data_IF_288006447494
#
_entry.id   IF_288006447494
#
_cell.length_a   1.000
_cell.length_b   1.000
_cell.length_c   1.000
_cell.angle_alpha   90.00
_cell.angle_beta   90.00
_cell.angle_gamma   90.00
#
_symmetry.space_group_name_H-M   'P 1'
#
loop_
_entity.id
_entity.type
_entity.pdbx_description
1 polymer ?
#
# COMPACT_ATOMS: atom_id res chain seq x y z
N UNK A 1 8.73 23.24 20.24
CA UNK A 1 10.36 23.60 20.05
C UNK A 1 10.95 24.51 20.42
N UNK A 2 11.85 24.21 21.24
CA UNK A 2 12.69 24.92 21.69
C UNK A 2 13.73 24.45 20.97
N UNK A 3 14.01 25.41 20.03
CA UNK A 3 15.13 25.45 18.80
C UNK A 3 16.56 25.68 19.12
N UNK A 4 16.83 26.00 20.45
CA UNK A 4 17.91 26.18 21.45
C UNK A 4 18.40 24.84 22.35
N UNK A 5 17.73 23.85 21.90
CA UNK A 5 17.97 22.45 22.14
C UNK A 5 18.70 21.45 20.98
N UNK A 6 18.44 22.34 19.97
CA UNK A 6 18.83 21.63 18.57
C UNK A 6 20.30 21.93 18.32
N UNK A 7 21.54 21.58 18.59
CA UNK A 7 22.87 22.26 17.68
C UNK A 7 22.94 22.41 16.51
N UNK A 8 22.47 21.52 15.91
CA UNK A 8 22.16 22.37 14.49
C UNK A 8 20.73 21.41 13.48
N UNK A 9 19.43 22.45 13.64
CA UNK A 9 18.65 22.38 13.76
C UNK A 9 18.28 22.13 11.73
N UNK A 10 19.03 21.96 11.44
CA UNK A 10 19.84 22.19 9.55
C UNK A 10 19.55 20.52 9.46
N UNK A 11 20.72 20.03 10.26
CA UNK A 11 20.85 19.03 10.11
C UNK A 11 19.67 17.66 10.64
N UNK A 12 18.83 17.90 11.44
CA UNK A 12 18.19 17.65 12.21
C UNK A 12 16.85 17.33 11.17
N UNK A 13 16.59 18.53 10.59
CA UNK A 13 15.06 18.65 9.46
C UNK A 13 16.01 17.57 8.65
N UNK A 14 17.18 18.07 8.00
CA UNK A 14 17.53 17.13 6.78
C UNK A 14 17.46 15.36 6.87
N UNK A 15 17.66 14.88 7.84
CA UNK A 15 17.91 13.63 8.35
C UNK A 15 16.67 13.06 8.15
N UNK A 16 15.35 14.26 8.85
CA UNK A 16 14.08 13.92 9.05
C UNK A 16 13.66 13.54 7.43
N UNK A 17 14.01 14.43 6.74
CA UNK A 17 13.53 14.36 5.43
C UNK A 17 14.02 13.56 4.37
N UNK A 18 15.48 13.05 4.60
CA UNK A 18 16.18 11.80 4.39
C UNK A 18 15.24 10.47 4.77
N UNK A 19 15.05 10.36 5.79
CA UNK A 19 14.39 9.63 6.11
C UNK A 19 12.77 9.15 6.12
N UNK A 20 12.26 10.12 6.01
CA UNK A 20 10.86 9.60 5.18
C UNK A 20 10.93 9.62 3.74
N UNK A 21 11.22 10.14 2.92
CA UNK A 21 12.35 9.75 1.94
C UNK A 21 12.75 8.31 1.23
N UNK A 22 13.41 7.75 1.95
CA UNK A 22 14.05 6.53 2.22
C UNK A 22 12.48 5.45 2.79
N UNK A 23 11.71 5.93 3.48
CA UNK A 23 10.62 4.99 3.97
C UNK A 23 9.22 5.24 2.82
N UNK A 24 9.44 6.20 2.45
CA UNK A 24 8.12 6.18 1.18
C UNK A 24 8.56 5.29 -0.17
N UNK A 25 10.48 5.20 -0.30
CA UNK A 25 10.76 4.26 -1.42
C UNK A 25 10.58 2.99 -1.14
N UNK A 26 10.51 2.67 0.47
CA UNK A 26 10.59 1.36 0.59
C UNK A 26 8.81 0.91 0.31
N UNK A 27 8.56 1.67 0.66
CA UNK A 27 6.77 1.90 0.94
C UNK A 27 6.39 1.68 -0.45
N UNK A 28 6.99 1.92 -1.64
CA UNK A 28 6.57 1.47 -3.29
C UNK A 28 7.06 -0.06 -3.45
N UNK A 29 7.24 -0.51 -2.18
CA UNK A 29 8.20 -2.01 -2.61
C UNK A 29 6.58 -2.91 -2.58
N UNK A 30 6.37 -3.78 -3.33
CA UNK A 30 4.89 -4.97 -3.07
C UNK A 30 5.56 -5.60 -1.74
N UNK A 31 4.26 -5.85 -1.20
CA UNK A 31 4.01 -6.03 -0.13
C UNK A 31 3.60 -4.95 1.13
N UNK A 32 4.93 -3.93 1.22
CA UNK A 32 4.59 -2.78 1.86
C UNK A 32 3.42 -1.86 1.45
N UNK A 33 2.71 -1.60 1.89
CA UNK A 33 1.45 -1.03 2.20
C UNK A 33 1.73 0.59 1.86
N UNK A 34 1.68 0.87 0.42
CA UNK A 34 1.45 2.05 0.45
C UNK A 34 0.90 3.27 0.76
N UNK A 35 -0.76 2.52 1.28
CA UNK A 35 -1.71 3.55 1.93
C UNK A 35 -1.52 4.10 3.16
N UNK A 36 -0.49 3.06 4.01
CA UNK A 36 -0.22 3.39 5.69
C UNK A 36 0.83 4.60 5.68
N UNK A 37 1.23 4.76 4.75
CA UNK A 37 2.62 5.51 4.51
C UNK A 37 2.35 6.55 4.32
N UNK A 38 1.43 6.60 3.61
CA UNK A 38 1.33 8.14 2.53
C UNK A 38 0.32 8.52 3.73
N UNK A 39 -0.85 8.01 3.98
CA UNK A 39 -1.70 8.49 4.91
C UNK A 39 -1.28 8.98 6.48
N UNK A 40 -0.37 7.91 6.92
CA UNK A 40 0.42 8.51 7.91
C UNK A 40 1.22 9.70 7.83
N UNK A 41 1.86 9.77 6.85
CA UNK A 41 2.64 11.37 6.35
C UNK A 41 1.75 12.44 6.39
N UNK A 42 0.70 12.25 5.69
CA UNK A 42 -0.43 13.26 5.58
C UNK A 42 -1.48 13.41 7.04
N UNK A 43 -1.24 12.37 7.49
CA UNK A 43 -2.14 12.19 9.28
C UNK A 43 -1.11 12.78 9.69
N UNK A 44 -0.07 12.69 9.96
CA UNK A 44 1.07 13.66 10.94
C UNK A 44 1.24 14.76 10.69
N UNK A 45 1.37 15.02 9.15
CA UNK A 45 1.14 16.45 8.83
C UNK A 45 0.18 17.17 9.55
N UNK A 46 -1.00 16.94 8.99
CA UNK A 46 -2.04 17.64 9.36
C UNK A 46 -2.41 18.19 11.21
N UNK A 47 -2.10 16.82 11.74
CA UNK A 47 -2.29 16.72 13.47
C UNK A 47 -0.62 17.53 13.85
N UNK A 48 0.21 17.77 13.12
CA UNK A 48 1.63 18.65 13.48
C UNK A 48 1.11 20.17 13.50
N UNK A 49 -0.12 20.21 12.93
CA UNK A 49 -0.99 21.73 12.62
C UNK A 49 -1.07 22.15 14.01
N UNK A 50 -2.27 21.15 14.32
CA UNK A 50 -2.87 21.27 15.47
C UNK A 50 -2.17 21.51 16.86
N UNK A 51 -0.79 20.47 16.67
CA UNK A 51 0.28 20.86 18.15
C UNK A 51 0.91 21.83 18.14
N UNK A 52 0.91 22.36 17.37
CA UNK A 52 2.25 23.72 16.99
C UNK A 52 1.87 24.88 17.65
N UNK A 53 0.55 25.07 17.69
CA UNK A 53 -0.14 26.20 18.95
C UNK A 53 0.27 26.64 20.06
N UNK A 54 0.93 25.26 20.99
CA UNK A 54 1.65 25.31 22.22
C UNK A 54 2.87 26.63 21.82
N UNK A 55 3.20 27.07 21.22
CA UNK A 55 4.86 27.68 21.28
C UNK A 55 4.52 29.20 21.31
N UNK A 56 3.28 29.56 20.84
CA UNK A 56 3.18 31.34 20.84
C UNK A 56 1.92 31.40 21.62
N UNK A 57 2.83 31.98 22.97
CA UNK A 57 2.07 32.77 24.15
C UNK A 57 1.28 33.91 24.02
N UNK A 58 1.66 34.53 22.91
CA UNK A 58 1.23 35.75 22.28
C UNK A 58 0.14 36.12 21.36
N UNK A 59 -1.12 36.03 21.35
CA UNK A 59 -1.77 36.83 20.34
C UNK A 59 -3.25 37.12 20.31
N UNK A 60 -3.46 38.09 19.66
CA UNK A 60 -5.15 38.92 19.99
C UNK A 60 -6.79 37.74 19.21
N UNK A 61 -7.67 38.08 20.20
CA UNK A 61 -8.87 37.22 20.00
C UNK A 61 -8.83 36.95 18.65
N UNK A 62 -9.02 37.53 17.42
CA UNK A 62 -9.36 37.28 16.04
C UNK A 62 -8.14 36.68 15.16
N UNK A 63 -6.57 36.55 16.01
CA UNK A 63 -5.81 35.10 15.46
C UNK A 63 -6.50 33.75 16.21
N UNK A 64 -6.99 34.14 17.53
CA UNK A 64 -7.33 33.06 18.68
C UNK A 64 -9.05 32.14 17.80
N UNK A 65 -9.95 33.44 17.46
CA UNK A 65 -10.86 32.65 16.50
C UNK A 65 -10.64 32.03 15.27
N UNK A 66 -10.01 32.71 14.25
CA UNK A 66 -9.29 32.09 12.96
C UNK A 66 -8.58 31.11 13.72
N UNK A 67 -7.79 31.06 14.57
CA UNK A 67 -7.32 29.19 14.70
C UNK A 67 -8.17 28.15 15.60
N UNK A 68 -9.11 29.05 16.24
CA UNK A 68 -10.27 27.62 16.38
C UNK A 68 -11.49 27.14 15.41
N UNK A 69 -11.49 27.93 14.43
CA UNK A 69 -11.99 27.60 12.98
C UNK A 69 -11.11 27.11 12.11
N UNK A 70 -9.78 27.21 12.11
CA UNK A 70 -9.01 26.11 11.32
C UNK A 70 -8.35 25.09 11.81
N UNK A 71 -8.68 24.74 13.35
CA UNK A 71 -8.39 23.70 14.43
C UNK A 71 -9.60 22.77 14.12
N UNK A 72 -11.15 23.36 14.27
CA UNK A 72 -12.16 22.66 13.79
C UNK A 72 -11.99 22.05 12.69
N UNK A 73 -11.79 22.52 11.20
CA UNK A 73 -11.97 22.28 10.26
C UNK A 73 -10.94 21.14 10.14
N UNK A 74 -9.60 21.66 10.34
CA UNK A 74 -8.66 20.37 10.30
C UNK A 74 -8.84 18.93 11.43
N UNK A 75 -9.52 19.08 12.19
CA UNK A 75 -10.09 17.90 12.85
C UNK A 75 -11.30 17.31 12.58
N UNK A 76 -12.38 17.81 11.70
CA UNK A 76 -13.51 17.67 11.21
C UNK A 76 -12.91 17.03 9.68
N UNK A 77 -11.72 17.10 9.06
CA UNK A 77 -10.90 16.66 8.31
C UNK A 77 -10.25 15.80 8.21
N UNK A 78 -10.15 14.91 9.49
CA UNK A 78 -9.47 13.95 9.51
C UNK A 78 -10.04 13.12 10.13
N UNK A 79 -10.75 13.30 11.01
CA UNK A 79 -12.56 11.96 11.07
C UNK A 79 -12.85 12.23 9.68
N UNK A 80 -13.53 12.94 9.10
CA UNK A 80 -14.04 12.40 7.53
C UNK A 80 -13.20 11.37 7.13
N UNK A 81 -11.96 11.84 6.45
CA UNK A 81 -10.93 10.84 6.04
C UNK A 81 -10.63 9.56 6.91
N UNK A 82 -10.88 9.99 7.99
CA UNK A 82 -10.64 8.29 8.74
C UNK A 82 -11.68 7.61 8.84
N UNK A 83 -13.00 7.88 8.73
CA UNK A 83 -14.48 7.49 8.59
C UNK A 83 -14.48 6.39 7.22
N UNK A 84 -14.13 7.65 6.07
CA UNK A 84 -14.20 7.07 5.05
C UNK A 84 -13.20 6.05 4.33
N UNK A 85 -11.90 5.90 5.29
CA UNK A 85 -10.91 4.86 5.40
C UNK A 85 -11.57 3.75 5.92
N UNK A 86 -11.60 3.38 6.87
CA UNK A 86 -12.59 2.65 7.23
C UNK A 86 -14.04 1.97 6.76
N UNK A 87 -14.73 2.48 5.91
CA UNK A 87 -15.84 2.08 5.48
C UNK A 87 -15.82 1.85 4.02
N UNK A 88 -14.30 1.98 3.34
CA UNK A 88 -13.68 1.48 1.94
C UNK A 88 -13.06 0.38 2.82
N UNK A 89 -12.67 0.08 4.29
CA UNK A 89 -11.92 -1.15 4.33
C UNK A 89 -12.60 -2.48 4.89
N UNK A 90 -13.99 -1.38 5.95
CA UNK A 90 -15.32 -2.41 5.79
C UNK A 90 -16.34 -3.48 4.72
N UNK A 91 -15.63 -2.45 3.68
CA UNK A 91 -16.72 -2.43 2.70
C UNK A 91 -18.32 -2.26 2.81
N UNK A 92 -18.56 -1.20 3.90
CA UNK A 92 -19.38 -0.75 3.91
C UNK A 92 -20.48 -0.22 2.98
N UNK A 93 -21.46 -0.96 2.63
CA UNK A 93 -22.55 -0.64 1.41
C UNK A 93 -21.57 -1.76 0.05
N UNK A 94 -21.16 -2.33 0.13
CA UNK A 94 -20.09 -3.41 -0.76
C UNK A 94 -19.91 -2.41 -2.18
N UNK A 95 -19.25 -1.09 -1.56
CA UNK A 95 -18.12 -0.55 -2.37
C UNK A 95 -16.87 -1.01 -2.63
N UNK A 96 -16.17 -1.39 -3.68
CA UNK A 96 -15.08 -1.75 -3.58
C UNK A 96 -14.43 -0.59 -4.17
N UNK A 97 -12.80 -0.87 -3.29
CA UNK A 97 -12.02 0.49 -3.16
C UNK A 97 -11.43 0.97 -4.62
N UNK A 98 -11.63 0.14 -5.54
CA UNK A 98 -11.59 0.79 -6.93
C UNK A 98 -12.63 1.89 -7.42
N UNK A 99 -13.53 1.80 -6.95
CA UNK A 99 -14.72 2.70 -7.79
C UNK A 99 -14.44 3.64 -6.93
N UNK A 100 -14.08 4.32 -5.41
CA UNK A 100 -13.57 4.91 -4.61
C UNK A 100 -12.22 6.01 -5.47
N UNK A 101 -11.16 4.80 -5.98
CA UNK A 101 -10.33 5.15 -6.63
C UNK A 101 -9.22 4.24 -7.62
N UNK A 102 -9.37 4.31 -8.90
CA UNK A 102 -9.37 3.72 -10.06
C UNK A 102 -7.82 3.22 -10.47
N UNK A 103 -6.78 4.38 -9.80
CA UNK A 103 -5.97 4.36 -10.01
C UNK A 103 -4.96 3.91 -8.65
N UNK A 104 -5.66 3.58 -7.61
CA UNK A 104 -5.31 2.83 -6.28
C UNK A 104 -4.55 1.73 -6.64
N UNK A 105 -4.74 0.88 -7.29
CA UNK A 105 -4.16 -0.24 -7.86
C UNK A 105 -1.97 0.08 -8.24
N UNK A 106 -2.52 1.14 -8.89
CA UNK A 106 -1.02 1.69 -9.52
C UNK A 106 -0.18 2.89 -8.40
N UNK A 107 -1.09 2.79 -7.30
CA UNK A 107 0.01 3.78 -6.33
C UNK A 107 0.34 2.49 -5.48
N UNK A 108 -0.37 1.39 -5.24
CA UNK A 108 -0.18 0.42 -4.05
C UNK A 108 1.17 -0.36 -4.40
N UNK A 109 1.73 -0.24 -5.72
CA UNK A 109 2.74 -0.79 -6.53
C UNK A 109 3.58 0.00 -7.78
N UNK A 110 4.53 0.62 -7.63
CA UNK A 110 4.94 0.92 -8.58
C UNK A 110 6.43 0.33 -8.41
N UNK A 111 6.83 -0.13 -9.97
CA UNK A 111 7.70 -0.87 -10.39
C UNK A 111 8.90 0.79 -9.83
N UNK A 112 10.45 0.00 -9.59
CA UNK A 112 11.72 0.83 -8.79
C UNK A 112 12.87 0.65 -9.81
N UNK A 113 13.72 1.04 -10.04
CA UNK A 113 13.32 2.62 -10.72
C UNK A 113 12.28 2.98 -11.69
N UNK A 114 11.67 3.65 -11.65
CA UNK A 114 10.55 4.20 -12.32
C UNK A 114 10.50 3.93 -13.70
N UNK A 115 9.71 3.04 -14.41
CA UNK A 115 10.36 3.28 -16.19
C UNK A 115 10.83 1.91 -16.44
N UNK A 116 11.73 1.34 -15.43
CA UNK A 116 12.48 0.26 -15.87
C UNK A 116 11.69 -1.07 -16.50
N UNK A 117 12.37 -1.63 -17.28
CA UNK A 117 11.62 -2.83 -18.03
C UNK A 117 12.17 -4.36 -16.97
N UNK A 118 10.89 -5.03 -17.47
CA UNK A 118 11.44 -6.33 -16.67
C UNK A 118 12.75 -7.21 -16.98
N UNK A 119 13.27 -7.33 -16.23
CA UNK A 119 14.67 -7.93 -15.81
C UNK A 119 15.70 -6.53 -15.50
N UNK A 120 15.54 -5.63 -15.17
CA UNK A 120 16.30 -4.45 -14.91
C UNK A 120 15.89 -3.70 -13.43
N UNK A 121 14.93 -4.07 -12.84
CA UNK A 121 14.21 -3.50 -11.83
C UNK A 121 14.59 -4.40 -10.67
N UNK A 122 14.35 -3.67 -9.28
CA UNK A 122 14.95 -3.89 -8.49
C UNK A 122 13.38 -4.59 -7.60
N UNK A 123 12.03 -4.36 -7.78
CA UNK A 123 10.97 -4.94 -8.04
C UNK A 123 10.30 -4.58 -8.85
N UNK A 124 9.58 -5.76 -8.93
CA UNK A 124 8.02 -5.16 -10.14
C UNK A 124 6.45 -5.65 -9.55
N UNK A 125 5.42 -4.73 -10.53
CA UNK A 125 4.54 -5.18 -10.07
C UNK A 125 3.37 -6.19 -10.56
N UNK A 126 4.12 -6.89 -11.11
CA UNK A 126 3.33 -8.57 -12.03
C UNK A 126 3.37 -9.08 -10.87
N UNK A 127 3.92 -9.29 -9.91
CA UNK A 127 3.94 -10.15 -8.50
C UNK A 127 3.01 -9.73 -7.96
N UNK A 128 1.92 -8.70 -7.54
CA UNK A 128 1.45 -8.41 -6.96
C UNK A 128 0.11 -8.84 -7.31
N UNK A 129 -0.94 -8.76 -8.96
CA UNK A 129 -1.86 -9.38 -8.97
C UNK A 129 -1.81 -11.02 -9.55
N UNK A 130 -0.81 -11.46 -9.68
CA UNK A 130 -0.60 -13.06 -9.75
C UNK A 130 -0.92 -13.78 -8.26
N UNK A 131 -0.32 -13.41 -6.95
CA UNK A 131 -0.20 -13.74 -5.97
C UNK A 131 -1.51 -13.84 -4.80
N UNK A 132 -2.58 -12.49 -4.95
CA UNK A 132 -3.41 -12.27 -4.24
C UNK A 132 -4.78 -12.75 -5.13
N UNK A 133 -4.57 -12.95 -6.43
CA UNK A 133 -5.78 -13.42 -7.09
C UNK A 133 -5.61 -14.55 -7.90
N UNK A 134 -4.97 -15.56 -7.92
CA UNK A 134 -4.29 -16.74 -8.36
C UNK A 134 -4.77 -17.48 -7.95
N UNK A 135 -6.21 -18.49 -8.29
CA UNK A 135 -6.60 -19.50 -7.41
C UNK A 135 -6.12 -21.27 -7.69
N UNK A 136 -5.44 -21.70 -7.16
CA UNK A 136 -4.83 -23.16 -7.60
C UNK A 136 -5.81 -23.97 -6.98
N UNK A 137 -6.20 -24.93 -7.51
CA UNK A 137 -6.96 -26.88 -7.17
C UNK A 137 -6.15 -27.56 -7.90
N UNK A 138 -5.34 -28.29 -6.47
CA UNK A 138 -4.89 -29.67 -7.37
C UNK A 138 -5.91 -30.66 -7.77
N UNK A 139 -5.59 -31.83 -8.76
CA UNK A 139 -6.12 -33.12 -8.88
C UNK A 139 -5.41 -34.25 -9.02
N UNK A 140 -5.27 -34.80 -7.51
CA UNK A 140 -4.63 -35.88 -7.89
C UNK A 140 -4.63 -37.40 -8.74
N UNK A 141 -3.55 -37.47 -9.54
CA UNK A 141 -3.66 -38.00 -10.40
C UNK A 141 -2.29 -39.75 -9.99
N UNK A 142 -3.82 -40.52 -9.56
CA UNK A 142 -2.74 -41.84 -8.29
C UNK A 142 -1.94 -41.41 -7.52
N UNK A 143 -1.62 -40.82 -7.35
CA UNK A 143 -0.37 -40.38 -5.71
C UNK A 143 -0.55 -38.75 -6.04
N UNK A 144 -0.78 -38.22 -4.91
CA UNK A 144 -0.61 -36.51 -3.98
C UNK A 144 0.93 -35.86 -4.92
N UNK A 145 2.05 -36.99 -5.13
CA UNK A 145 3.21 -36.79 -5.38
C UNK A 145 3.15 -36.69 -6.78
N UNK A 146 2.06 -36.91 -7.66
CA UNK A 146 2.28 -36.47 -9.21
C UNK A 146 0.59 -36.13 -9.27
N UNK A 147 0.41 -34.89 -9.07
CA UNK A 147 -0.83 -34.27 -9.39
C UNK A 147 -1.05 -33.09 -10.47
N UNK A 148 -2.31 -32.99 -10.93
CA UNK A 148 -2.34 -31.90 -12.02
C UNK A 148 -2.77 -30.62 -11.40
N UNK A 149 -2.38 -29.55 -11.75
CA UNK A 149 -2.50 -28.40 -10.98
C UNK A 149 -3.67 -27.76 -11.98
N UNK A 150 -4.59 -27.41 -11.51
CA UNK A 150 -5.58 -25.97 -12.07
C UNK A 150 -5.67 -24.97 -11.78
N UNK A 151 -4.61 -23.88 -12.46
CA UNK A 151 -4.84 -22.26 -11.70
C UNK A 151 -5.55 -21.45 -12.94
N UNK A 152 -6.15 -20.61 -12.04
CA UNK A 152 -6.72 -19.39 -12.63
C UNK A 152 -6.45 -18.68 -12.34
N UNK A 153 -5.51 -17.79 -13.54
CA UNK A 153 -4.50 -16.68 -13.62
C UNK A 153 -5.54 -15.34 -14.26
N UNK A 154 -5.11 -14.19 -13.38
CA UNK A 154 -6.05 -13.13 -13.52
C UNK A 154 -5.46 -12.56 -14.92
N UNK A 155 -6.36 -11.57 -15.83
CA UNK A 155 -6.26 -11.25 -16.84
C UNK A 155 -6.50 -9.69 -16.57
N UNK A 156 -5.80 -8.93 -17.29
CA UNK A 156 -5.69 -7.41 -17.31
C UNK A 156 -7.18 -6.83 -17.79
N UNK A 157 -8.15 -6.70 -18.17
CA UNK A 157 -9.19 -6.34 -18.99
C UNK A 157 -10.14 -7.09 -17.88
N UNK A 158 -10.17 -7.88 -16.51
CA UNK A 158 -11.36 -8.28 -16.06
C UNK A 158 -11.60 -9.70 -16.56
N UNK A 159 -11.03 -11.11 -15.41
CA UNK A 159 -11.61 -12.23 -15.90
C UNK A 159 -10.10 -13.01 -15.52
N UNK A 160 -10.15 -14.35 -16.21
CA UNK A 160 -9.67 -15.63 -15.88
C UNK A 160 -9.22 -16.42 -16.92
N UNK A 161 -8.12 -16.63 -16.89
CA UNK A 161 -7.57 -17.62 -17.83
C UNK A 161 -6.94 -18.67 -17.13
N UNK A 162 -7.72 -19.96 -17.36
CA UNK A 162 -8.06 -21.19 -16.90
C UNK A 162 -6.39 -22.21 -17.37
N UNK A 163 -4.86 -22.27 -16.88
CA UNK A 163 -3.92 -22.85 -16.74
C UNK A 163 -3.70 -24.27 -16.29
N UNK A 164 -3.33 -25.60 -16.95
CA UNK A 164 -3.37 -26.75 -16.10
C UNK A 164 -1.58 -26.79 -16.09
N UNK A 165 -1.30 -27.43 -15.50
CA UNK A 165 0.32 -27.59 -14.65
C UNK A 165 0.22 -29.40 -14.70
N UNK A 166 0.69 -30.29 -15.40
CA UNK A 166 0.39 -31.60 -15.05
C UNK A 166 1.74 -31.99 -14.57
N UNK A 167 1.86 -33.28 -13.36
CA UNK A 167 3.20 -33.28 -12.59
C UNK A 167 3.93 -32.44 -11.65
N UNK A 168 3.12 -32.16 -10.67
CA UNK A 168 3.31 -31.37 -9.50
C UNK A 168 3.45 -32.03 -8.47
N UNK A 169 4.50 -32.07 -7.34
CA UNK A 169 4.11 -33.04 -6.57
C UNK A 169 3.13 -31.72 -5.33
N UNK A 170 2.13 -31.78 -5.01
CA UNK A 170 0.90 -31.43 -3.99
C UNK A 170 1.56 -32.17 -2.75
N UNK A 171 2.12 -32.69 -2.09
CA UNK A 171 2.61 -33.04 -1.17
C UNK A 171 2.93 -31.63 0.07
N UNK A 172 3.13 -30.78 -0.78
CA UNK A 172 3.51 -29.86 0.04
C UNK A 172 3.00 -28.42 -0.65
N UNK A 173 1.44 -28.41 -0.66
CA UNK A 173 0.58 -27.51 -0.82
C UNK A 173 0.37 -26.51 0.27
N UNK A 174 1.18 -25.31 0.34
CA UNK A 174 0.81 -24.34 0.71
C UNK A 174 0.72 -23.10 -0.16
N UNK A 175 0.20 -22.27 0.71
CA UNK A 175 0.31 -20.79 -0.11
C UNK A 175 1.35 -20.58 -0.42
N UNK A 176 2.37 -20.56 -0.39
CA UNK A 176 4.14 -20.26 -1.08
C UNK A 176 3.88 -21.18 -2.10
N UNK A 177 4.06 -22.38 -1.96
CA UNK A 177 4.20 -23.25 -3.27
C UNK A 177 2.79 -22.59 -4.36
N UNK A 178 2.19 -22.29 -4.16
CA UNK A 178 0.76 -22.12 -4.97
C UNK A 178 1.46 -20.21 -5.51
N UNK A 179 1.80 -19.46 -4.45
CA UNK A 179 2.89 -18.53 -5.46
C UNK A 179 3.66 -18.80 -6.34
N UNK A 180 4.40 -19.43 -5.68
CA UNK A 180 5.36 -19.99 -6.85
C UNK A 180 4.89 -20.35 -8.87
N UNK A 181 3.94 -20.99 -8.21
CA UNK A 181 3.21 -21.85 -9.15
C UNK A 181 2.62 -20.98 -10.10
N UNK A 182 2.15 -20.00 -9.51
CA UNK A 182 1.43 -18.76 -10.07
C UNK A 182 1.93 -17.90 -10.79
N UNK A 183 3.35 -17.52 -10.49
CA UNK A 183 4.46 -17.17 -10.80
C UNK A 183 5.29 -17.51 -12.32
N UNK A 184 5.28 -18.61 -11.98
CA UNK A 184 5.67 -19.10 -13.14
C UNK A 184 5.03 -19.41 -14.15
N UNK A 185 3.73 -19.55 -14.14
CA UNK A 185 2.94 -20.27 -15.14
C UNK A 185 1.77 -19.34 -15.68
N UNK A 186 1.36 -18.11 -14.83
CA UNK A 186 0.49 -17.38 -15.08
C UNK A 186 1.57 -16.05 -16.23
N UNK A 187 1.14 -16.07 -17.43
CA UNK A 187 2.13 -15.17 -18.33
C UNK A 187 1.22 -13.45 -18.45
N UNK A 188 1.86 -12.60 -17.67
CA UNK A 188 1.54 -11.57 -17.75
C UNK A 188 0.27 -11.21 -16.44
N UNK A 189 0.46 -12.01 -15.45
CA UNK A 189 -0.17 -11.88 -14.19
C UNK A 189 0.55 -10.74 -13.53
#
# INVERSE_FOLDING_TARGET
>A
LNWDVQANPCCALFNLVLTAAFQFVLGTAPLVDNFAHVFGFCMGLISSFLILDRLNKRQHCLATCSRRFFRAVAACCVLFVFAVGLGVLFRVGGTEANEFCPQCARISCTSFPWGCQAGSCWWTCDTMQATMLCEGRYRPVGSPANSTVDLKCPVRRGGYRKMTVPSVDATVWDEAHLAELCREHCPGA
#
